data_IF_970942441080
#
_entry.id   IF_970942441080
#
_cell.length_a   1.000
_cell.length_b   1.000
_cell.length_c   1.000
_cell.angle_alpha   90.00
_cell.angle_beta   90.00
_cell.angle_gamma   90.00
#
_symmetry.space_group_name_H-M   'P 1'
#
loop_
_entity.id
_entity.type
_entity.pdbx_description
1 polymer ?
#
# COMPACT_ATOMS: atom_id res chain seq x y z
N UNK A 1 9.43 -16.58 9.10
CA UNK A 1 9.08 -15.52 8.81
C UNK A 1 8.79 -14.81 9.70
N UNK A 2 9.68 -13.19 10.06
CA UNK A 2 9.14 -12.27 10.90
C UNK A 2 8.02 -11.80 10.75
N UNK A 3 7.50 -11.03 11.81
CA UNK A 3 6.12 -10.39 11.81
C UNK A 3 6.48 -8.92 12.21
N UNK A 4 6.07 -7.55 11.88
CA UNK A 4 6.63 -6.53 12.52
C UNK A 4 5.11 -5.64 12.67
N UNK A 5 5.39 -4.82 13.86
CA UNK A 5 4.05 -3.77 12.95
C UNK A 5 4.72 -2.12 12.73
N UNK A 6 4.08 -2.07 12.14
CA UNK A 6 4.42 -0.51 11.08
C UNK A 6 4.24 0.85 12.52
N UNK A 7 5.39 1.82 12.04
CA UNK A 7 5.23 3.03 13.52
C UNK A 7 4.08 3.83 12.88
N UNK A 8 3.46 4.68 14.19
CA UNK A 8 1.94 5.56 13.88
C UNK A 8 2.82 6.53 12.82
N UNK A 9 1.21 7.17 12.46
CA UNK A 9 1.33 7.87 11.29
C UNK A 9 2.36 9.41 11.93
N UNK A 10 3.09 10.16 11.19
CA UNK A 10 3.93 10.90 11.58
C UNK A 10 2.54 12.30 10.45
N UNK A 11 2.39 12.34 11.03
CA UNK A 11 1.28 13.70 10.07
C UNK A 11 1.75 14.72 9.95
N UNK A 12 1.38 15.18 8.58
CA UNK A 12 2.15 16.23 7.51
C UNK A 12 3.48 16.05 7.32
N UNK A 13 4.10 14.77 7.01
CA UNK A 13 5.13 13.76 6.60
C UNK A 13 4.56 13.95 4.90
N UNK A 14 5.58 14.54 4.13
CA UNK A 14 5.59 15.01 2.57
C UNK A 14 6.40 13.40 1.97
N UNK A 15 5.29 12.93 1.00
CA UNK A 15 5.50 11.77 0.44
C UNK A 15 6.94 12.50 -0.53
N UNK A 16 7.41 11.45 -0.26
CA UNK A 16 9.29 11.18 -1.51
C UNK A 16 8.82 10.70 -2.71
N UNK A 17 9.39 11.59 -3.76
CA UNK A 17 8.70 10.89 -5.26
C UNK A 17 9.67 9.96 -5.56
N UNK A 18 9.34 8.75 -6.51
CA UNK A 18 10.07 7.69 -6.86
C UNK A 18 9.82 7.66 -8.46
N UNK A 19 10.58 6.70 -9.05
CA UNK A 19 10.14 6.48 -10.73
C UNK A 19 10.38 5.17 -10.83
N UNK A 20 9.53 4.57 -10.91
CA UNK A 20 9.39 3.46 -10.66
C UNK A 20 8.40 2.39 -12.37
N UNK A 21 9.14 1.58 -12.53
CA UNK A 21 8.65 0.83 -13.67
C UNK A 21 7.46 -0.40 -12.46
N UNK A 22 6.37 0.31 -13.45
CA UNK A 22 4.66 -0.70 -13.27
C UNK A 22 4.57 -1.91 -14.16
N UNK A 23 4.03 -3.01 -14.08
CA UNK A 23 3.51 -4.12 -14.35
C UNK A 23 2.66 -4.13 -16.02
N UNK A 24 2.13 -2.61 -15.82
CA UNK A 24 1.97 -2.24 -17.12
C UNK A 24 2.93 -1.58 -18.05
N UNK A 25 4.23 -1.60 -17.95
CA UNK A 25 4.76 -1.21 -18.60
C UNK A 25 5.53 0.63 -18.68
N UNK A 26 4.29 1.40 -17.56
CA UNK A 26 4.26 2.68 -17.39
C UNK A 26 5.63 3.05 -16.92
N UNK A 27 6.11 3.99 -16.38
CA UNK A 27 7.04 4.73 -15.28
C UNK A 27 6.35 5.31 -14.56
N UNK A 28 6.20 5.21 -13.09
CA UNK A 28 5.19 5.91 -12.03
C UNK A 28 5.78 6.50 -11.47
N UNK A 29 5.62 8.26 -11.02
CA UNK A 29 5.78 8.43 -10.13
C UNK A 29 4.86 9.27 -9.20
N UNK A 30 5.41 10.33 -8.05
CA UNK A 30 4.16 10.74 -7.38
C UNK A 30 3.14 11.47 -8.38
N UNK A 31 3.27 12.17 -9.07
CA UNK A 31 2.69 13.31 -9.86
C UNK A 31 1.86 12.57 -10.90
N UNK A 32 2.16 11.64 -11.32
CA UNK A 32 1.33 10.35 -12.45
C UNK A 32 0.23 9.67 -11.40
N UNK A 33 0.65 9.30 -10.09
CA UNK A 33 -0.02 8.36 -9.31
C UNK A 33 -1.03 9.15 -8.25
N UNK A 34 -0.73 10.36 -8.07
CA UNK A 34 -1.75 10.85 -7.21
C UNK A 34 -3.10 11.61 -7.68
N UNK A 35 -4.23 11.13 -6.90
CA UNK A 35 -5.88 11.57 -6.90
C UNK A 35 -6.13 12.66 -6.70
N UNK A 36 -7.05 13.46 -7.24
CA UNK A 36 -7.37 14.67 -7.01
C UNK A 36 -7.59 14.82 -5.04
N UNK A 37 -8.08 14.02 -4.81
CA UNK A 37 -8.46 14.42 -3.29
C UNK A 37 -7.15 13.60 -2.14
N UNK A 38 -6.49 12.68 -2.47
CA UNK A 38 -5.46 11.54 -1.83
C UNK A 38 -5.09 10.99 -2.39
N UNK A 39 -4.35 9.98 -2.04
CA UNK A 39 -3.51 9.43 -2.60
C UNK A 39 -2.74 8.09 -1.48
N UNK A 40 -2.96 6.93 -2.05
CA UNK A 40 -2.29 5.34 -1.13
C UNK A 40 -1.29 4.85 -1.64
N UNK A 41 -0.29 5.26 -0.88
CA UNK A 41 1.12 4.43 -1.39
C UNK A 41 0.79 2.94 -0.60
N UNK A 42 0.99 1.47 -0.92
CA UNK A 42 1.50 0.42 -0.03
C UNK A 42 2.21 -0.08 -0.36
N UNK A 43 3.03 -0.59 0.49
CA UNK A 43 4.39 -1.80 0.06
C UNK A 43 3.59 -3.30 0.58
N UNK A 44 3.23 -3.72 -0.45
CA UNK A 44 3.21 -5.12 -0.50
C UNK A 44 3.54 -6.08 -1.55
N UNK A 45 3.89 -7.44 -1.13
CA UNK A 45 3.84 -8.20 -1.79
C UNK A 45 3.43 -9.48 -2.27
N UNK A 46 4.09 -10.60 -3.25
CA UNK A 46 2.98 -11.61 -4.05
C UNK A 46 3.36 -12.47 -3.60
N UNK A 47 4.18 -13.07 -1.97
CA UNK A 47 4.14 -14.15 -1.12
C UNK A 47 3.71 -13.99 0.32
N UNK A 48 3.27 -12.48 0.69
CA UNK A 48 2.89 -12.52 1.88
C UNK A 48 1.76 -13.11 2.52
N UNK A 49 1.29 -14.22 3.25
CA UNK A 49 0.22 -14.36 3.67
C UNK A 49 -0.70 -13.43 4.08
N UNK A 50 -0.37 -11.86 5.13
CA UNK A 50 -1.21 -10.89 5.40
C UNK A 50 -1.29 -10.31 4.00
N UNK A 51 -0.70 -9.91 2.91
CA UNK A 51 -1.22 -9.46 1.74
C UNK A 51 -2.38 -10.35 0.72
N UNK A 52 -1.80 -11.97 0.81
CA UNK A 52 -2.96 -12.69 0.37
C UNK A 52 -4.19 -12.61 1.00
N UNK A 53 -4.12 -12.48 2.29
CA UNK A 53 -5.60 -12.75 3.18
C UNK A 53 -6.46 -11.30 3.01
N UNK A 54 -6.27 -10.19 2.33
CA UNK A 54 -6.98 -8.47 2.39
C UNK A 54 -6.93 -8.56 0.88
N UNK A 55 -6.45 -9.17 0.20
CA UNK A 55 -5.95 -8.95 -1.33
C UNK A 55 -7.67 -8.79 -1.97
N UNK A 56 -8.44 -9.32 -1.78
CA UNK A 56 -9.98 -9.70 -2.49
C UNK A 56 -10.27 -8.04 -2.06
N UNK A 57 -10.78 -7.66 -0.91
CA UNK A 57 -11.38 -6.85 -0.09
C UNK A 57 -9.98 -5.84 -0.27
N UNK A 58 -9.27 -5.43 -0.20
CA UNK A 58 -8.36 -4.85 -0.78
C UNK A 58 -8.54 -4.50 -2.17
N UNK A 59 -8.48 -4.84 -3.13
CA UNK A 59 -8.83 -4.54 -4.24
C UNK A 59 -10.61 -3.94 -4.42
N UNK A 60 -11.70 -4.35 -3.52
CA UNK A 60 -12.90 -3.69 -3.55
C UNK A 60 -12.75 -2.21 -3.24
N UNK A 61 -11.92 -2.03 -2.36
CA UNK A 61 -12.30 -1.36 -1.62
C UNK A 61 -11.63 0.04 -2.04
N UNK A 62 -9.98 -0.07 -3.26
CA UNK A 62 -9.74 0.88 -3.67
C UNK A 62 -10.38 1.40 -5.26
N UNK A 63 -11.01 0.35 -5.45
CA UNK A 63 -12.19 0.61 -6.65
C UNK A 63 -13.45 1.84 -6.15
N UNK A 64 -13.74 1.96 -5.13
CA UNK A 64 -14.93 2.35 -3.82
C UNK A 64 -14.00 3.52 -4.04
N UNK A 65 -12.74 3.71 -3.34
CA UNK A 65 -12.27 4.77 -3.00
C UNK A 65 -11.61 6.03 -4.50
N UNK A 66 -11.52 5.17 -5.30
CA UNK A 66 -11.18 5.75 -6.54
C UNK A 66 -12.65 6.80 -7.11
N UNK A 67 -13.44 6.08 -7.00
CA UNK A 67 -14.99 7.07 -7.28
C UNK A 67 -14.52 8.09 -6.48
N UNK A 68 -14.27 7.99 -5.00
CA UNK A 68 -14.21 9.12 -3.71
C UNK A 68 -12.74 10.35 -4.29
N UNK A 69 -12.24 9.86 -5.78
CA UNK A 69 -10.68 10.98 -6.16
C UNK A 69 -9.71 10.57 -5.32
N UNK A 70 -9.56 9.17 -4.55
CA UNK A 70 -8.83 8.49 -4.22
C UNK A 70 -7.68 7.64 -5.31
N UNK A 71 -6.61 8.16 -5.51
CA UNK A 71 -5.80 7.10 -6.19
C UNK A 71 -4.88 6.23 -5.61
N UNK A 72 -4.39 5.27 -5.85
CA UNK A 72 -3.50 4.47 -4.98
C UNK A 72 -2.40 3.71 -6.19
N UNK A 73 -1.05 3.30 -5.83
CA UNK A 73 -0.08 3.07 -6.62
C UNK A 73 0.42 1.96 -4.97
N UNK A 74 0.92 0.65 -5.74
CA UNK A 74 1.26 -0.14 -4.85
C UNK A 74 2.90 -0.75 -5.38
N UNK A 75 3.86 -0.68 -4.08
CA UNK A 75 5.34 -0.60 -4.55
C UNK A 75 5.64 -2.13 -3.82
N UNK A 76 6.46 -2.84 -4.82
CA UNK A 76 6.92 -4.26 -4.17
C UNK A 76 8.20 -3.99 -4.54
N UNK A 77 9.07 -3.80 -2.95
CA UNK A 77 10.54 -3.77 -3.10
C UNK A 77 10.84 -5.26 -2.35
N UNK A 78 10.91 -6.41 -1.97
CA UNK A 78 11.65 -7.49 -1.34
C UNK A 78 12.45 -7.57 -2.06
N UNK A 79 13.77 -8.41 -2.01
CA UNK A 79 14.73 -9.07 -3.11
C UNK A 79 13.66 -9.91 -4.10
N UNK A 80 13.75 -9.93 -5.18
CA UNK A 80 13.36 -11.35 -6.12
C UNK A 80 14.06 -11.95 -6.78
N UNK A 81 15.74 -12.18 -6.42
CA UNK A 81 16.40 -12.72 -6.66
C UNK A 81 16.69 -14.18 -5.20
N UNK A 82 16.63 -13.60 -4.11
CA UNK A 82 16.65 -14.89 -2.90
C UNK A 82 15.03 -15.21 -2.43
N UNK A 83 13.63 -14.60 -3.49
CA UNK A 83 12.55 -14.44 -3.49
C UNK A 83 11.58 -14.17 -4.61
N UNK A 84 11.71 -15.85 -5.83
CA UNK A 84 11.47 -15.57 -7.21
C UNK A 84 9.75 -15.46 -6.88
N UNK A 85 9.12 -15.55 -6.06
CA UNK A 85 7.97 -15.38 -5.89
C UNK A 85 7.31 -13.82 -5.93
N UNK A 86 8.14 -12.85 -5.64
CA UNK A 86 8.07 -11.43 -5.66
C UNK A 86 9.00 -11.24 -7.05
N UNK A 87 8.76 -11.93 -7.69
CA UNK A 87 9.59 -11.41 -9.25
C UNK A 87 8.47 -10.23 -9.93
N UNK A 88 8.77 -9.62 -10.75
CA UNK A 88 8.39 -8.59 -11.87
C UNK A 88 7.25 -9.52 -12.88
N UNK A 89 7.74 -10.89 -12.91
CA UNK A 89 6.77 -11.66 -14.02
C UNK A 89 5.62 -12.03 -12.95
N UNK A 90 5.94 -12.38 -11.78
CA UNK A 90 4.74 -13.45 -11.25
C UNK A 90 3.82 -11.86 -9.99
N UNK A 91 4.40 -10.53 -10.24
CA UNK A 91 3.48 -9.46 -10.19
C UNK A 91 2.51 -8.83 -11.13
N UNK A 92 2.76 -9.33 -12.49
CA UNK A 92 2.18 -9.57 -13.19
C UNK A 92 0.84 -10.02 -13.52
N UNK A 93 1.74 -11.26 -13.26
CA UNK A 93 0.24 -12.88 -12.84
C UNK A 93 -0.89 -12.15 -11.86
N UNK A 94 -0.35 -11.00 -10.46
CA UNK A 94 -0.98 -11.44 -9.31
C UNK A 94 -1.99 -9.80 -10.10
N UNK A 95 -1.32 -9.01 -10.50
CA UNK A 95 -2.40 -8.20 -11.00
C UNK A 95 -3.60 -8.40 -11.48
N UNK A 96 -3.01 -9.48 -12.98
CA UNK A 96 -3.94 -9.72 -14.02
C UNK A 96 -4.98 -10.47 -13.53
N UNK A 97 -4.62 -11.71 -12.20
CA UNK A 97 -5.51 -12.42 -11.84
C UNK A 97 -6.55 -12.04 -10.58
N UNK A 98 -6.14 -10.44 -9.79
CA UNK A 98 -6.94 -9.83 -9.22
C UNK A 98 -7.15 -8.94 -9.33
N UNK A 99 -7.44 -8.61 -11.14
CA UNK A 99 -7.84 -7.30 -11.95
C UNK A 99 -7.75 -5.69 -11.27
N UNK A 100 -6.33 -5.70 -10.89
CA UNK A 100 -5.58 -4.62 -10.12
C UNK A 100 -6.04 -3.30 -11.26
N UNK A 101 -6.73 -2.00 -10.29
CA UNK A 101 -7.24 -1.17 -10.68
C UNK A 101 -6.24 -0.13 -10.76
N UNK A 102 -5.47 -0.31 -9.84
CA UNK A 102 -3.70 0.33 -9.59
C UNK A 102 -2.69 -0.03 -10.08
N UNK A 103 -1.57 1.01 -10.20
CA UNK A 103 -0.22 0.50 -10.76
C UNK A 103 0.28 -0.35 -9.98
N UNK A 104 1.20 -0.96 -9.95
CA UNK A 104 1.77 -2.10 -9.55
C UNK A 104 3.22 -2.35 -9.68
N UNK A 105 4.21 -1.82 -8.86
CA UNK A 105 5.55 -0.68 -9.59
C UNK A 105 6.32 -1.84 -8.60
N UNK A 106 7.57 -2.05 -9.16
CA UNK A 106 9.27 -2.34 -8.79
C UNK A 106 10.04 -1.49 -8.22
N UNK A 107 10.08 -1.57 -7.09
CA UNK A 107 11.23 -0.89 -6.77
C UNK A 107 12.52 -1.65 -6.14
N UNK A 108 13.27 -1.70 -7.84
CA UNK A 108 14.60 -2.71 -7.73
C UNK A 108 15.83 -2.56 -6.90
N UNK A 109 15.25 -0.94 -6.23
CA UNK A 109 17.02 -0.09 -5.71
C UNK A 109 16.65 -0.90 -3.83
N UNK A 110 15.18 -0.79 -3.67
CA UNK A 110 14.77 -0.82 -2.35
C UNK A 110 14.75 0.82 -1.44
N UNK A 111 15.20 1.41 -2.68
CA UNK A 111 15.31 3.16 -2.13
C UNK A 111 14.29 3.76 -2.15
N UNK A 112 13.02 3.36 -2.24
CA UNK A 112 12.03 3.76 -2.12
C UNK A 112 11.24 3.23 -0.56
N UNK A 113 11.40 2.00 -0.41
CA UNK A 113 11.26 1.36 1.12
C UNK A 113 11.76 1.76 1.66
N UNK A 114 13.26 2.18 1.36
CA UNK A 114 13.68 2.95 2.91
C UNK A 114 13.63 4.47 2.80
N UNK A 115 13.29 4.81 1.72
CA UNK A 115 12.76 6.39 1.74
C UNK A 115 11.49 6.38 2.76
N UNK A 116 10.83 5.79 2.59
CA UNK A 116 9.15 5.76 3.20
C UNK A 116 9.55 5.06 4.55
N UNK A 117 10.67 4.74 5.21
CA UNK A 117 10.70 3.68 6.54
C UNK A 117 10.11 2.80 6.68
N UNK A 118 9.64 2.00 5.47
CA UNK A 118 8.56 1.07 5.16
C UNK A 118 9.37 -0.19 5.84
N UNK A 119 8.69 -1.34 6.32
CA UNK A 119 9.53 -2.47 7.55
C UNK A 119 9.01 -3.42 7.15
N UNK A 120 7.64 -3.86 6.66
CA UNK A 120 7.17 -4.83 6.60
C UNK A 120 5.85 -5.22 5.37
N UNK A 121 5.09 -5.79 4.71
CA UNK A 121 4.01 -5.89 3.94
C UNK A 121 2.89 -6.54 4.85
N UNK A 122 1.82 -5.79 4.54
CA UNK A 122 1.55 -4.37 3.72
C UNK A 122 1.68 -3.56 5.02
N UNK A 123 2.24 -2.51 4.16
CA UNK A 123 2.19 -0.91 4.73
C UNK A 123 1.49 -0.38 4.25
N UNK A 124 0.52 0.65 5.00
CA UNK A 124 -0.41 1.23 4.21
C UNK A 124 -0.20 3.17 4.61
N UNK A 125 0.50 3.96 3.57
CA UNK A 125 0.51 5.09 3.71
C UNK A 125 -1.00 5.86 3.16
N UNK A 126 -1.07 7.18 3.79
CA UNK A 126 -2.69 7.54 3.14
C UNK A 126 -2.65 9.37 3.01
N UNK A 127 -2.25 9.62 2.12
CA UNK A 127 -2.37 10.87 1.54
C UNK A 127 -3.03 12.23 1.19
N UNK A 128 -3.06 13.21 1.98
CA UNK A 128 -4.04 14.31 1.19
C UNK A 128 -3.97 14.41 0.04
N UNK A 129 -4.71 15.59 -0.98
CA UNK A 129 -4.19 16.30 -1.96
C UNK A 129 -3.01 16.60 -2.12
N UNK A 130 -2.41 17.59 -0.86
CA UNK A 130 -1.22 17.95 -0.68
C UNK A 130 0.09 16.82 -0.81
N UNK A 131 -0.19 15.76 -1.19
CA UNK A 131 0.72 14.89 -0.21
C UNK A 131 1.66 14.94 1.00
N UNK A 132 0.65 14.94 1.59
CA UNK A 132 0.94 14.91 3.66
C UNK A 132 0.47 13.59 3.71
N UNK A 133 1.29 12.90 4.66
CA UNK A 133 0.58 11.53 5.23
C UNK A 133 -0.60 12.20 6.31
N UNK A 134 -1.51 11.76 6.30
CA UNK A 134 -2.66 11.65 6.99
C UNK A 134 -3.23 10.71 7.75
N UNK A 135 -2.32 9.33 7.27
CA UNK A 135 -3.10 7.79 7.94
C UNK A 135 -1.99 7.06 7.52
N UNK A 136 -1.44 6.48 8.38
CA UNK A 136 -0.31 5.01 8.88
C UNK A 136 -0.95 3.72 9.42
N UNK A 137 -1.41 2.96 8.77
CA UNK A 137 -2.31 1.71 9.52
C UNK A 137 -2.71 0.63 9.31
N UNK A 138 -3.29 0.22 9.68
CA UNK A 138 -3.68 -1.04 8.82
C UNK A 138 -4.52 -0.93 8.05
N UNK A 139 -4.94 -2.18 6.97
CA UNK A 139 -6.01 -2.23 6.77
C UNK A 139 -7.42 -2.80 7.15
N UNK A 140 -7.31 -3.69 8.04
CA UNK A 140 -8.76 -3.95 8.97
C UNK A 140 -7.94 -4.32 10.14
N UNK A 141 -9.17 -5.49 11.17
CA UNK A 141 -8.46 -5.64 12.39
C UNK A 141 -8.21 -7.45 11.71
N UNK A 142 -8.61 -7.99 10.41
CA UNK A 142 -8.39 -9.26 10.62
C UNK A 142 -6.97 -10.14 10.64
N UNK A 143 -5.66 -9.48 10.07
CA UNK A 143 -4.51 -10.02 9.60
C UNK A 143 -4.94 -10.62 8.37
N UNK A 144 -4.41 -12.06 9.30
CA UNK A 144 -4.31 -13.36 8.46
C UNK A 144 -5.87 -13.79 8.20
N UNK A 145 -6.88 -13.78 9.13
CA UNK A 145 -7.59 -14.18 9.42
C UNK A 145 -8.99 -14.11 8.18
N UNK A 146 -9.69 -14.20 8.54
CA UNK A 146 -11.16 -13.93 7.71
C UNK A 146 -11.73 -12.72 8.42
N UNK A 147 -12.87 -11.95 7.31
CA UNK A 147 -12.78 -10.66 8.00
C UNK A 147 -14.70 -11.09 8.11
N UNK A 148 -15.05 -10.65 9.85
CA UNK A 148 -16.73 -10.81 10.12
C UNK A 148 -17.40 -9.46 8.87
N UNK A 149 -18.64 -9.96 9.30
CA UNK A 149 -19.39 -9.50 8.16
C UNK A 149 -19.58 -7.68 8.90
N UNK A 150 -19.02 -7.89 10.62
CA UNK A 150 -19.18 -6.26 10.98
C UNK A 150 -17.96 -5.38 11.06
N UNK A 151 -16.86 -6.02 9.98
CA UNK A 151 -15.20 -5.81 10.23
C UNK A 151 -15.18 -4.40 9.69
N UNK A 152 -14.69 -3.46 10.65
CA UNK A 152 -14.39 -2.13 10.43
C UNK A 152 -13.26 -2.09 9.49
N UNK A 153 -13.33 -1.42 8.23
CA UNK A 153 -12.49 -1.24 7.25
C UNK A 153 -11.88 -0.13 7.75
N UNK A 154 -10.81 -0.01 8.66
CA UNK A 154 -9.48 1.03 9.19
C UNK A 154 -8.75 2.12 7.61
N UNK A 155 -8.42 1.29 6.81
CA UNK A 155 -8.10 2.15 5.81
C UNK A 155 -8.73 2.97 5.12
N UNK A 156 -10.11 1.82 4.77
CA UNK A 156 -11.09 2.72 3.64
C UNK A 156 -11.61 3.56 4.48
N UNK A 157 -12.11 3.68 5.71
CA UNK A 157 -13.45 5.10 6.66
C UNK A 157 -11.97 6.43 6.65
N UNK A 158 -10.69 5.93 6.82
CA UNK A 158 -9.82 6.36 6.75
C UNK A 158 -9.55 7.63 5.50
N UNK A 159 -9.42 6.88 4.57
CA UNK A 159 -9.42 7.62 2.91
C UNK A 159 -10.47 8.30 3.01
N UNK A 160 -11.45 7.95 2.90
CA UNK A 160 -12.96 8.56 3.08
C UNK A 160 -13.10 9.91 3.58
N UNK A 161 -12.43 10.04 4.79
CA UNK A 161 -12.51 10.78 5.62
C UNK A 161 -11.83 12.01 5.46
N UNK A 162 -10.31 11.40 4.89
CA UNK A 162 -9.27 12.22 3.80
C UNK A 162 -9.49 12.87 2.74
N UNK A 163 -10.18 12.33 1.99
CA UNK A 163 -11.23 12.99 0.47
C UNK A 163 -12.22 14.09 1.19
N UNK A 164 -12.69 13.91 1.77
CA UNK A 164 -13.84 15.15 2.53
C UNK A 164 -12.75 16.20 3.20
N UNK A 165 -12.61 15.51 4.08
CA UNK A 165 -11.64 16.89 5.27
C UNK A 165 -10.16 17.26 5.16
N UNK A 166 -9.61 16.40 3.86
CA UNK A 166 -8.10 16.47 4.15
C UNK A 166 -7.48 16.56 4.83
N UNK A 167 -8.19 15.31 6.48
CA UNK A 167 -7.37 15.09 7.55
C UNK A 167 -7.71 13.55 7.44
N UNK A 168 -6.86 13.32 8.25
CA UNK A 168 -7.03 11.71 9.10
C UNK A 168 -6.97 11.40 9.97
N UNK A 169 -8.28 10.33 10.72
CA UNK A 169 -8.22 9.92 11.92
C UNK A 169 -7.13 10.24 13.12
N UNK A 170 -7.70 11.18 14.16
CA UNK A 170 -6.35 10.79 15.48
C UNK A 170 -6.14 9.62 15.85
N UNK A 171 -6.72 8.80 15.86
CA UNK A 171 -6.67 7.32 16.34
C UNK A 171 -6.39 6.25 15.35
N UNK A 172 -5.50 6.08 15.28
CA UNK A 172 -4.55 5.15 14.25
C UNK A 172 -4.21 3.35 14.75
N UNK A 173 -4.43 2.43 14.28
CA UNK A 173 -3.72 1.08 14.67
C UNK A 173 -2.54 1.16 13.69
N UNK A 174 -1.28 0.23 13.75
CA UNK A 174 -0.40 0.06 13.06
C UNK A 174 -0.85 -1.46 12.52
N UNK A 175 -0.37 -1.61 11.37
CA UNK A 175 -0.46 -2.80 10.42
C UNK A 175 0.76 -3.85 10.88
N UNK A 176 0.46 -4.57 10.58
CA UNK A 176 1.45 -6.15 11.19
C UNK A 176 1.48 -6.46 9.84
N UNK A 177 2.49 -7.47 9.82
CA UNK A 177 3.06 -7.84 7.99
C UNK A 177 4.73 -8.71 8.26
N UNK A 178 4.57 -8.94 7.32
CA UNK A 178 5.89 -9.95 7.04
C UNK A 178 7.16 -9.20 7.04
N UNK A 179 8.47 -8.70 7.40
CA UNK A 179 9.31 -7.72 7.24
C UNK A 179 9.45 -8.16 5.69
N UNK A 180 10.43 -6.70 5.05
CA UNK A 180 10.62 -6.70 3.96
C UNK A 180 12.03 -7.35 3.85
N UNK A 181 12.04 -8.13 2.62
CA UNK A 181 13.45 -8.96 2.39
C UNK A 181 14.10 -7.85 1.39
N UNK A 182 15.33 -7.46 2.31
CA UNK A 182 16.56 -6.62 2.17
C UNK A 182 17.36 -7.42 1.32
N UNK A 183 17.95 -7.00 0.23
CA UNK A 183 19.09 -6.99 -0.42
C UNK A 183 20.21 -7.37 0.73
N UNK A 184 21.24 -7.87 0.79
CA UNK A 184 21.82 -8.19 1.28
C UNK A 184 23.58 -7.19 1.12
#
# INVERSE_FOLDING_TARGET
MVSLNTPLCDFGWKAIDFNLEGVDGTYWNLAKAKGPHGLIVMFICNHCPYVKAILPRLVKDIRTLKDLGIETIAIQSNDPVNYPEDSFENMKLIADQFNFSFPYVMDYTQETARSYKAICTPDFYGFNRNLELQYRGRFDATGRGEAPSDNVRDLFEAMKLISETQRGPLEQKSSIGCSIKWRE
#
